data_IF_984580089058
#
_entry.id   IF_984580089058
#
_cell.length_a   1.000
_cell.length_b   1.000
_cell.length_c   1.000
_cell.angle_alpha   90.00
_cell.angle_beta   90.00
_cell.angle_gamma   90.00
#
_symmetry.space_group_name_H-M   'P 1'
#
loop_
_entity.id
_entity.type
_entity.pdbx_description
1 polymer ?
#
# COMPACT_ATOMS: atom_id res chain seq x y z
N UNK A 1 64.55 11.53 -42.88
CA UNK A 1 63.92 12.27 -41.52
C UNK A 1 62.32 12.81 -42.16
N UNK A 2 62.10 12.39 -43.52
CA UNK A 2 60.72 12.42 -43.62
C UNK A 2 59.74 11.40 -43.89
N UNK A 3 59.99 10.15 -43.59
CA UNK A 3 59.21 9.36 -44.05
C UNK A 3 58.96 8.60 -42.58
N UNK A 4 59.51 9.07 -41.53
CA UNK A 4 58.74 8.72 -39.97
C UNK A 4 57.30 9.51 -39.87
N UNK A 5 57.48 11.08 -40.22
CA UNK A 5 56.26 11.90 -40.18
C UNK A 5 55.20 10.90 -41.05
N UNK A 6 55.01 10.38 -41.89
CA UNK A 6 54.25 10.23 -42.44
C UNK A 6 53.35 8.88 -41.91
N UNK A 7 53.85 7.88 -41.51
CA UNK A 7 53.35 6.54 -40.37
C UNK A 7 52.86 6.77 -38.97
N UNK A 8 53.65 8.12 -38.87
CA UNK A 8 52.68 8.45 -37.44
C UNK A 8 51.70 9.41 -37.57
N UNK A 9 51.33 10.14 -38.76
CA UNK A 9 49.97 10.31 -38.93
C UNK A 9 49.06 9.70 -39.67
N UNK A 10 49.25 8.16 -40.39
CA UNK A 10 48.63 7.30 -40.58
C UNK A 10 47.70 6.46 -39.22
N UNK A 11 48.81 6.51 -38.12
CA UNK A 11 48.61 5.32 -37.03
C UNK A 11 47.48 6.30 -36.57
N UNK A 12 47.39 8.07 -36.40
CA UNK A 12 46.54 9.18 -35.42
C UNK A 12 45.30 9.05 -36.10
N UNK A 13 45.25 9.06 -36.94
CA UNK A 13 43.77 8.95 -38.26
C UNK A 13 43.28 7.40 -37.89
N UNK A 14 43.92 6.56 -37.91
CA UNK A 14 43.77 5.20 -38.13
C UNK A 14 42.62 5.10 -36.46
N UNK A 15 43.70 5.26 -35.29
CA UNK A 15 42.81 5.57 -33.95
C UNK A 15 41.91 6.32 -33.73
N UNK A 16 41.65 7.65 -34.18
CA UNK A 16 40.55 8.36 -34.40
C UNK A 16 39.63 7.65 -34.97
N UNK A 17 39.22 7.27 -35.97
CA UNK A 17 38.08 6.49 -36.14
C UNK A 17 38.10 4.99 -36.24
N UNK A 18 39.04 4.31 -35.15
CA UNK A 18 38.53 3.29 -34.31
C UNK A 18 37.73 3.59 -32.95
N UNK A 19 37.87 4.48 -32.40
CA UNK A 19 37.35 5.53 -31.28
C UNK A 19 35.69 5.52 -31.63
N UNK A 20 35.74 6.44 -32.32
CA UNK A 20 34.11 6.77 -33.15
C UNK A 20 33.40 5.34 -33.23
N UNK A 21 33.41 4.30 -33.61
CA UNK A 21 32.51 3.10 -34.33
C UNK A 21 32.38 2.25 -32.53
N UNK A 22 33.12 2.63 -31.53
CA UNK A 22 32.84 2.20 -30.17
C UNK A 22 31.64 3.07 -29.54
N UNK A 23 31.19 3.94 -29.67
CA UNK A 23 30.17 4.78 -29.26
C UNK A 23 28.87 4.93 -30.16
N UNK A 24 29.16 4.16 -30.80
CA UNK A 24 27.49 3.17 -31.17
C UNK A 24 26.38 2.47 -30.96
N UNK A 25 27.57 1.92 -29.77
CA UNK A 25 27.04 0.42 -29.06
C UNK A 25 26.47 0.21 -27.61
N UNK A 26 25.92 1.55 -27.09
CA UNK A 26 25.21 1.58 -25.94
C UNK A 26 23.80 2.37 -25.85
N UNK A 27 23.19 2.07 -27.30
CA UNK A 27 22.04 2.17 -27.50
C UNK A 27 21.17 0.61 -26.91
N UNK A 28 20.82 0.01 -26.33
CA UNK A 28 20.28 -0.87 -26.02
C UNK A 28 19.12 -0.05 -25.67
N UNK A 29 18.42 0.71 -26.43
CA UNK A 29 16.95 0.64 -26.00
C UNK A 29 16.12 -0.24 -25.54
N UNK A 30 16.05 -0.07 -24.13
CA UNK A 30 15.09 -1.37 -23.84
C UNK A 30 13.66 -0.95 -24.50
N UNK A 31 13.46 -2.00 -25.94
CA UNK A 31 12.35 -1.86 -26.92
C UNK A 31 10.86 -2.80 -25.73
N UNK A 32 11.08 -1.85 -24.69
CA UNK A 32 9.76 -2.31 -23.65
C UNK A 32 8.79 -1.60 -24.44
N UNK A 33 7.82 -1.72 -24.91
CA UNK A 33 6.65 -1.02 -25.28
C UNK A 33 6.04 -0.65 -23.99
N UNK A 34 5.26 0.74 -23.65
CA UNK A 34 4.81 1.59 -22.49
C UNK A 34 3.62 0.50 -22.19
N UNK A 35 3.75 -0.32 -21.12
CA UNK A 35 1.94 -0.56 -20.46
C UNK A 35 0.73 -0.44 -20.81
N UNK A 36 -0.16 -0.82 -21.77
CA UNK A 36 -1.43 -0.35 -21.69
C UNK A 36 -2.41 -0.81 -21.35
N UNK A 37 -2.49 -1.21 -19.69
CA UNK A 37 -3.89 -1.79 -19.07
C UNK A 37 -5.36 -1.62 -19.47
N UNK A 38 -5.85 -2.84 -19.87
CA UNK A 38 -7.55 -2.76 -20.02
C UNK A 38 -8.12 -3.17 -18.63
N UNK A 39 -7.08 -3.81 -17.48
CA UNK A 39 -7.82 -4.03 -15.87
C UNK A 39 -7.03 -3.87 -15.38
N UNK A 40 -7.07 -3.28 -14.24
CA UNK A 40 -6.50 -3.23 -12.81
C UNK A 40 -7.35 -4.20 -12.00
N UNK A 41 -6.26 -5.06 -11.35
CA UNK A 41 -6.60 -6.04 -10.16
C UNK A 41 -5.44 -5.51 -8.89
N UNK A 42 -6.31 -5.08 -7.85
CA UNK A 42 -5.65 -4.82 -6.72
C UNK A 42 -5.80 -5.80 -5.75
N UNK A 43 -5.04 -6.04 -4.89
CA UNK A 43 -4.64 -6.70 -3.14
C UNK A 43 -3.57 -5.61 -2.28
N UNK A 44 -4.48 -6.35 -1.38
CA UNK A 44 -3.66 -5.71 0.34
C UNK A 44 -4.57 -4.96 1.01
N UNK A 45 -4.31 -4.03 1.35
CA UNK A 45 -4.63 -3.41 2.59
C UNK A 45 -4.91 -1.79 2.10
N UNK A 46 -5.44 -0.88 3.44
CA UNK A 46 -6.23 0.45 2.97
C UNK A 46 -5.75 1.21 1.86
N UNK A 47 -4.47 0.92 1.41
CA UNK A 47 -4.67 1.91 -0.03
C UNK A 47 -5.25 1.64 -1.19
N UNK A 48 -5.86 0.43 -1.11
CA UNK A 48 -6.24 -0.11 -2.55
C UNK A 48 -7.84 -0.82 -1.57
N UNK A 49 -8.19 -0.56 -0.55
CA UNK A 49 -9.55 -0.75 -0.03
C UNK A 49 -9.93 0.56 -0.52
N UNK A 50 -11.49 0.03 -1.57
CA UNK A 50 -12.51 1.26 -2.62
C UNK A 50 -13.40 0.72 -1.67
N UNK A 51 -13.65 0.55 -0.65
CA UNK A 51 -14.73 0.50 0.57
C UNK A 51 -15.24 -0.52 0.80
N UNK A 52 -14.52 -1.64 0.83
CA UNK A 52 -14.98 -3.16 1.50
C UNK A 52 -15.52 -3.25 2.48
N UNK A 53 -14.49 -3.02 3.56
CA UNK A 53 -14.80 -2.59 4.67
C UNK A 53 -14.84 -1.22 5.63
N UNK A 54 -15.09 -0.54 5.02
CA UNK A 54 -15.68 0.89 5.25
C UNK A 54 -17.29 0.65 4.89
N UNK A 55 -18.73 1.57 5.56
CA UNK A 55 -19.48 2.08 5.77
C UNK A 55 -20.33 2.39 4.36
N UNK A 56 -21.45 1.79 3.74
CA UNK A 56 -21.79 2.19 2.88
C UNK A 56 -22.88 2.91 3.52
N UNK A 57 -22.60 4.54 2.93
CA UNK A 57 -23.71 5.76 3.53
C UNK A 57 -24.86 6.22 2.58
N UNK A 58 -25.58 6.42 2.73
CA UNK A 58 -26.75 6.86 1.19
C UNK A 58 -26.87 8.37 1.84
N UNK A 59 -26.20 8.75 0.60
CA UNK A 59 -26.19 10.08 0.04
C UNK A 59 -27.03 10.72 -0.56
N UNK A 60 -27.94 11.41 -0.75
CA UNK A 60 -29.28 11.96 -1.55
C UNK A 60 -29.62 10.64 -2.57
N UNK A 61 -30.20 9.81 -1.65
CA UNK A 61 -30.66 7.97 -1.86
C UNK A 61 -29.88 7.54 -2.70
N UNK A 62 -28.64 7.94 -2.75
CA UNK A 62 -27.27 7.00 -3.08
C UNK A 62 -26.81 6.07 -2.41
N UNK A 63 -26.79 4.69 -2.80
CA UNK A 63 -25.71 4.28 -2.00
C UNK A 63 -24.02 4.40 -2.08
N UNK A 64 -23.24 4.79 -1.22
CA UNK A 64 -22.11 5.27 -1.61
C UNK A 64 -21.47 4.46 -0.33
N UNK A 65 -20.20 3.77 -0.78
CA UNK A 65 -19.52 3.67 -0.13
C UNK A 65 -17.86 4.57 0.37
N UNK A 66 -17.88 4.70 1.72
CA UNK A 66 -16.83 5.57 2.02
C UNK A 66 -15.06 4.63 1.77
N UNK A 67 -14.60 5.58 1.79
CA UNK A 67 -12.69 5.36 1.92
C UNK A 67 -12.04 5.36 3.13
N UNK A 68 -10.73 4.99 3.57
CA UNK A 68 -9.99 5.17 4.18
C UNK A 68 -9.28 6.24 3.92
N UNK A 69 -10.23 7.25 3.91
CA UNK A 69 -9.71 8.87 3.73
C UNK A 69 -10.58 9.84 4.06
N UNK A 70 -10.26 11.06 4.09
CA UNK A 70 -11.18 11.87 3.97
C UNK A 70 -11.68 11.81 2.65
N UNK A 71 -13.01 11.67 3.54
CA UNK A 71 -14.22 11.61 2.08
C UNK A 71 -14.70 12.95 1.17
N UNK A 72 -14.73 12.80 0.10
CA UNK A 72 -15.18 13.82 -0.87
C UNK A 72 -16.85 13.99 -1.15
N UNK A 73 -17.26 14.74 0.49
CA UNK A 73 -19.11 14.25 0.24
C UNK A 73 -19.47 15.81 0.73
N UNK A 74 -19.83 16.44 -0.73
CA UNK A 74 -20.50 18.05 -0.57
C UNK A 74 -21.61 18.26 -0.29
N UNK A 75 -22.31 18.95 0.06
CA UNK A 75 -23.63 19.42 0.21
C UNK A 75 -23.94 19.11 -1.49
N UNK A 76 -25.21 18.50 -1.67
CA UNK A 76 -25.81 18.23 -2.89
C UNK A 76 -24.99 17.15 -3.83
N UNK A 77 -23.96 16.16 -3.23
CA UNK A 77 -23.68 15.09 -4.14
C UNK A 77 -24.20 14.05 -4.14
N UNK A 78 -24.02 13.30 -4.54
CA UNK A 78 -24.76 11.93 -5.55
C UNK A 78 -23.35 10.91 -4.95
N UNK A 79 -22.62 11.14 -4.85
CA UNK A 79 -21.09 10.42 -4.99
C UNK A 79 -20.01 10.97 -4.31
N UNK A 80 -19.15 9.70 -3.25
CA UNK A 80 -18.11 10.11 -2.69
C UNK A 80 -16.71 10.08 -4.07
N UNK A 81 -16.35 11.63 -4.18
CA UNK A 81 -15.31 11.52 -4.94
C UNK A 81 -14.12 12.13 -5.02
N UNK A 82 -13.40 11.41 -3.44
CA UNK A 82 -12.67 11.21 -2.74
C UNK A 82 -11.47 9.87 -3.73
N UNK A 83 -10.81 10.61 -4.46
CA UNK A 83 -9.78 9.20 -4.80
C UNK A 83 -8.73 8.39 -3.63
N UNK A 84 -8.40 7.46 -3.42
CA UNK A 84 -7.34 6.59 -3.42
C UNK A 84 -6.24 6.23 -4.02
N UNK A 85 -4.85 5.56 -3.76
CA UNK A 85 -4.15 5.20 -4.43
C UNK A 85 -4.33 4.78 -5.81
N UNK A 86 -5.22 3.83 -5.46
CA UNK A 86 -5.22 2.70 -6.68
C UNK A 86 -6.24 3.23 -7.81
N UNK A 87 -7.30 4.59 -7.01
CA UNK A 87 -8.58 5.10 -8.24
C UNK A 87 -7.63 6.17 -8.89
N UNK A 88 -5.98 7.01 -8.33
CA UNK A 88 -5.46 7.61 -9.00
C UNK A 88 -5.19 6.84 -10.17
N UNK A 89 -4.04 5.59 -9.90
CA UNK A 89 -3.89 5.18 -10.89
C UNK A 89 -4.29 4.70 -11.70
N UNK A 90 -5.92 3.69 -11.23
CA UNK A 90 -7.13 3.74 -12.79
C UNK A 90 -7.22 4.37 -13.54
N UNK A 91 -7.67 5.55 -13.05
CA UNK A 91 -7.58 6.80 -13.67
C UNK A 91 -6.54 7.55 -14.93
N UNK A 92 -5.90 7.17 -14.00
CA UNK A 92 -4.23 7.44 -15.00
C UNK A 92 -4.17 6.75 -16.52
N UNK A 93 -4.86 5.52 -16.75
CA UNK A 93 -4.73 4.50 -17.55
C UNK A 93 -6.02 4.73 -18.27
N UNK A 94 -6.66 5.47 -17.69
CA UNK A 94 -8.17 5.56 -18.53
C UNK A 94 -8.93 4.33 -17.86
N UNK A 95 -8.36 4.06 -16.97
CA UNK A 95 -9.31 2.50 -16.17
C UNK A 95 -10.78 3.24 -15.34
N UNK A 96 -11.85 3.47 -15.78
CA UNK A 96 -13.06 4.04 -14.96
C UNK A 96 -12.53 4.48 -13.08
N UNK A 97 -14.02 3.82 -12.38
CA UNK A 97 -14.15 3.47 -11.27
C UNK A 97 -13.37 1.99 -11.19
N UNK A 98 -12.68 2.13 -9.83
CA UNK A 98 -12.33 0.68 -9.07
C UNK A 98 -13.58 -0.16 -8.06
N UNK A 99 -13.86 -1.24 -8.60
CA UNK A 99 -15.01 -1.28 -7.56
C UNK A 99 -14.27 -2.48 -7.07
N UNK A 100 -15.00 -2.73 -5.42
CA UNK A 100 -14.89 -4.21 -4.66
C UNK A 100 -14.90 -5.68 -5.42
N UNK A 101 -14.51 -6.63 -5.50
CA UNK A 101 -14.40 -7.66 -6.25
C UNK A 101 -14.67 -8.75 -5.35
N UNK A 102 -14.61 -8.54 -3.73
CA UNK A 102 -14.75 -10.08 -2.94
C UNK A 102 -16.55 -10.29 -2.57
N UNK A 103 -17.36 -9.39 -3.05
CA UNK A 103 -18.61 -9.80 -2.79
C UNK A 103 -19.13 -10.06 -4.23
N UNK A 104 -18.81 -10.19 -5.28
CA UNK A 104 -18.93 -10.52 -6.75
C UNK A 104 -18.37 -11.69 -6.63
N UNK A 105 -18.50 -12.48 -6.14
CA UNK A 105 -18.05 -14.21 -5.52
C UNK A 105 -19.40 -14.69 -6.48
N UNK A 106 -20.27 -14.21 -6.15
CA UNK A 106 -21.71 -15.00 -6.96
C UNK A 106 -22.06 -14.88 -8.09
N UNK A 107 -21.25 -13.96 -8.86
CA UNK A 107 -20.88 -13.38 -10.09
C UNK A 107 -20.66 -14.04 -10.57
N UNK A 108 -19.77 -15.04 -10.94
CA UNK A 108 -18.99 -15.72 -12.42
C UNK A 108 -17.49 -14.84 -12.07
N UNK A 109 -17.22 -15.19 -13.53
CA UNK A 109 -15.91 -14.54 -13.37
C UNK A 109 -16.05 -13.27 -13.72
N UNK A 110 -14.43 -12.67 -13.47
CA UNK A 110 -14.28 -11.15 -13.52
C UNK A 110 -14.88 -10.56 -14.74
N UNK A 111 -15.13 -9.32 -15.11
CA UNK A 111 -14.98 -9.02 -16.46
C UNK A 111 -13.36 -8.46 -16.87
N UNK A 112 -13.01 -8.48 -18.28
CA UNK A 112 -11.49 -8.66 -18.81
C UNK A 112 -11.53 -7.41 -19.05
N UNK A 113 -12.04 -6.28 -18.64
CA UNK A 113 -11.72 -4.61 -18.42
C UNK A 113 -12.05 -4.04 -17.35
N UNK A 114 -11.65 -3.08 -16.83
CA UNK A 114 -11.79 -2.32 -15.75
C UNK A 114 -11.36 -2.23 -13.98
N UNK A 115 -11.64 -1.66 -13.28
CA UNK A 115 -10.68 -1.56 -12.00
C UNK A 115 -11.50 -2.23 -10.85
N UNK A 116 -10.64 -3.43 -10.47
CA UNK A 116 -11.14 -4.38 -9.33
C UNK A 116 -10.06 -4.32 -7.74
N UNK A 117 -10.54 -4.14 -6.97
CA UNK A 117 -9.94 -4.28 -5.51
C UNK A 117 -10.53 -5.38 -4.94
N UNK A 118 -9.25 -6.21 -4.61
CA UNK A 118 -9.76 -7.34 -3.36
C UNK A 118 -8.80 -6.81 -2.22
N UNK A 119 -8.33 -5.91 -2.24
CA UNK A 119 -7.91 -4.64 -0.87
C UNK A 119 -8.88 -4.57 0.23
N UNK A 120 -8.48 -4.68 1.63
CA UNK A 120 -9.32 -5.11 2.78
C UNK A 120 -8.05 -3.76 4.22
N UNK A 121 -8.84 -2.78 4.64
CA UNK A 121 -8.15 -2.76 5.69
C UNK A 121 -7.89 -3.13 6.61
N UNK A 122 -6.72 -3.37 6.74
CA UNK A 122 -6.60 -4.26 8.45
C UNK A 122 -5.95 -5.78 7.97
N UNK A 123 -5.61 -5.94 6.58
CA UNK A 123 -5.27 -7.08 6.05
C UNK A 123 -3.60 -7.39 5.91
N UNK A 124 -3.39 -8.96 6.44
CA UNK A 124 -2.25 -9.00 6.57
C UNK A 124 -1.64 -9.72 5.39
N UNK A 125 -0.35 -9.93 5.61
CA UNK A 125 0.27 -10.92 4.25
C UNK A 125 0.16 -12.18 4.32
N UNK A 126 0.56 -12.70 5.65
CA UNK A 126 -0.01 -14.14 6.19
C UNK A 126 -0.70 -14.18 7.29
N UNK A 127 -1.81 -15.18 7.76
CA UNK A 127 -2.27 -14.90 9.12
C UNK A 127 -3.98 -15.03 9.14
N UNK A 128 -4.33 -15.66 9.52
CA UNK A 128 -5.94 -15.69 9.74
C UNK A 128 -6.84 -14.45 9.78
N UNK A 129 -6.51 -13.52 10.36
CA UNK A 129 -7.18 -12.45 10.67
C UNK A 129 -6.43 -10.96 10.62
N UNK A 130 -7.21 -10.21 10.11
CA UNK A 130 -6.92 -8.69 10.46
C UNK A 130 -6.37 -8.21 11.66
N UNK A 131 -5.81 -7.19 11.76
CA UNK A 131 -5.45 -6.42 12.98
C UNK A 131 -6.90 -5.79 13.13
N UNK A 132 -7.50 -5.33 12.50
CA UNK A 132 -8.52 -4.55 12.76
C UNK A 132 -9.71 -4.16 13.78
N UNK A 133 -9.79 -6.15 13.92
CA UNK A 133 -10.72 -6.63 14.97
C UNK A 133 -10.43 -7.48 16.05
N UNK A 134 -10.79 -7.29 16.82
CA UNK A 134 -10.28 -7.73 18.40
C UNK A 134 -10.47 -9.21 18.19
N UNK A 135 -11.35 -9.86 17.52
CA UNK A 135 -11.97 -11.13 16.77
C UNK A 135 -11.25 -11.47 15.40
N UNK A 136 -10.37 -10.22 14.91
CA UNK A 136 -9.93 -10.87 13.73
C UNK A 136 -10.72 -10.79 12.45
N UNK A 137 -12.13 -10.16 12.67
CA UNK A 137 -12.93 -9.96 12.28
C UNK A 137 -13.51 -8.85 11.89
N UNK A 138 -13.70 -7.83 10.34
CA UNK A 138 -14.61 -7.17 10.42
C UNK A 138 -16.28 -7.07 10.65
N UNK A 139 -17.26 -7.04 10.98
CA UNK A 139 -17.94 -6.91 11.30
C UNK A 139 -18.68 -6.45 10.03
N UNK A 140 -19.44 -6.74 8.77
CA UNK A 140 -20.11 -6.09 7.81
C UNK A 140 -21.31 -6.02 8.19
N UNK A 141 -22.32 -5.08 8.52
CA UNK A 141 -24.05 -5.07 9.06
C UNK A 141 -24.41 -6.11 9.19
N UNK A 142 -25.46 -5.63 10.18
CA UNK A 142 -26.31 -6.87 11.23
C UNK A 142 -26.61 -8.05 10.72
N UNK A 143 -26.67 -8.66 9.54
CA UNK A 143 -27.07 -9.68 8.35
C UNK A 143 -26.03 -10.63 8.15
N UNK A 144 -24.41 -10.23 7.68
CA UNK A 144 -23.91 -11.01 7.49
C UNK A 144 -23.25 -11.53 8.18
N UNK A 145 -22.49 -12.93 7.89
CA UNK A 145 -21.38 -13.45 8.60
C UNK A 145 -20.44 -12.95 8.60
N UNK A 146 -19.77 -12.85 10.00
CA UNK A 146 -18.50 -11.91 10.20
C UNK A 146 -17.43 -12.27 9.47
N UNK A 147 -17.33 -10.98 8.31
CA UNK A 147 -16.22 -11.34 7.59
C UNK A 147 -14.69 -11.02 8.08
N UNK A 148 -13.63 -12.12 8.51
CA UNK A 148 -12.40 -11.52 8.47
C UNK A 148 -12.02 -11.11 7.33
N UNK A 149 -10.85 -9.43 7.59
CA UNK A 149 -10.37 -9.08 6.36
C UNK A 149 -9.60 -10.46 5.87
N UNK A 150 -9.67 -10.63 4.26
CA UNK A 150 -9.41 -11.64 4.15
C UNK A 150 -7.75 -11.13 4.02
N UNK A 151 -6.41 -12.12 4.32
CA UNK A 151 -5.25 -12.41 4.05
C UNK A 151 -4.75 -12.01 2.40
N UNK A 152 -3.62 -11.98 1.97
CA UNK A 152 -3.22 -11.45 0.65
C UNK A 152 -3.05 -12.74 -0.32
N UNK A 153 -3.19 -13.71 0.81
CA UNK A 153 -3.61 -15.37 -0.03
C UNK A 153 -4.88 -15.25 -0.56
N UNK A 154 -6.09 -15.07 0.32
CA UNK A 154 -6.97 -15.85 0.41
C UNK A 154 -7.51 -14.48 -0.64
N UNK A 155 -7.21 -13.44 -0.44
CA UNK A 155 -7.51 -12.19 -1.72
C UNK A 155 -6.84 -12.77 -3.08
N UNK A 156 -5.74 -13.68 -3.56
CA UNK A 156 -5.27 -13.55 -4.51
C UNK A 156 -6.04 -14.72 -4.28
N UNK A 157 -6.51 -15.91 -4.01
CA UNK A 157 -7.10 -17.18 -3.80
C UNK A 157 -8.41 -17.17 -4.75
N UNK A 158 -9.08 -15.70 -4.03
CA UNK A 158 -10.86 -15.07 -5.14
C UNK A 158 -10.77 -14.97 -6.40
N UNK A 159 -9.31 -14.44 -6.98
CA UNK A 159 -9.40 -13.96 -7.96
C UNK A 159 -8.81 -14.96 -8.87
N UNK A 160 -8.22 -16.19 -8.32
CA UNK A 160 -7.89 -17.23 -9.68
C UNK A 160 -8.57 -17.84 -9.35
N UNK A 161 -9.97 -17.99 -8.27
CA UNK A 161 -11.11 -18.81 -8.42
C UNK A 161 -11.71 -18.31 -9.74
N UNK A 162 -11.89 -17.10 -10.15
CA UNK A 162 -12.82 -16.06 -10.74
C UNK A 162 -12.58 -15.87 -12.38
N UNK A 163 -11.03 -16.27 -11.98
CA UNK A 163 -10.05 -16.44 -13.74
C UNK A 163 -8.67 -16.45 -13.76
N UNK A 164 -8.21 -16.56 -14.54
CA UNK A 164 -6.76 -15.92 -15.48
C UNK A 164 -6.45 -14.31 -15.34
N UNK A 165 -5.04 -14.19 -15.18
CA UNK A 165 -4.15 -13.22 -15.39
C UNK A 165 -4.33 -13.39 -17.01
N UNK A 166 -4.67 -12.03 -17.38
CA UNK A 166 -4.46 -11.13 -18.67
C UNK A 166 -3.15 -10.65 -19.28
N UNK A 167 -2.83 -10.69 -20.33
CA UNK A 167 -1.13 -9.90 -20.71
C UNK A 167 -1.37 -8.04 -20.84
N UNK A 168 -2.69 -8.00 -20.82
CA UNK A 168 -3.20 -6.94 -20.11
C UNK A 168 -3.45 -6.02 -18.86
N UNK A 169 -3.38 -7.20 -18.12
CA UNK A 169 -4.00 -6.72 -16.51
C UNK A 169 -2.49 -5.83 -15.82
N UNK A 170 -2.89 -4.95 -15.19
CA UNK A 170 -1.98 -4.81 -14.03
C UNK A 170 -2.41 -5.15 -13.09
N UNK A 171 -1.50 -5.64 -12.08
CA UNK A 171 -1.49 -6.16 -10.62
C UNK A 171 -1.39 -5.28 -9.80
N UNK A 172 -1.76 -4.91 -8.72
CA UNK A 172 -1.32 -3.73 -7.68
C UNK A 172 -1.72 -4.67 -6.26
N UNK A 173 -0.52 -4.31 -5.34
CA UNK A 173 -0.03 -5.65 -4.32
C UNK A 173 0.41 -4.33 -3.26
N UNK A 174 -0.47 -3.63 -2.22
CA UNK A 174 -0.04 -2.44 -1.67
C UNK A 174 -0.39 -2.97 -0.01
N UNK A 175 0.57 -3.82 1.02
CA UNK A 175 0.04 -4.86 2.27
C UNK A 175 1.40 -4.15 2.85
N UNK A 176 1.39 -4.93 3.99
CA UNK A 176 2.47 -4.57 5.11
C UNK A 176 1.97 -4.28 6.23
N UNK A 177 0.99 -3.14 6.30
CA UNK A 177 0.61 -2.02 7.47
C UNK A 177 0.28 -3.05 8.62
N UNK A 178 -1.26 -4.13 8.46
CA UNK A 178 -1.35 -4.66 9.12
C UNK A 178 -0.34 -5.91 9.92
N UNK A 179 0.59 -6.44 9.07
CA UNK A 179 1.90 -6.76 9.66
C UNK A 179 2.44 -6.29 10.91
N UNK A 180 2.68 -4.89 10.54
CA UNK A 180 3.76 -4.40 11.31
C UNK A 180 2.62 -3.35 12.55
N UNK A 181 1.73 -3.54 12.45
CA UNK A 181 0.97 -3.29 13.26
C UNK A 181 0.63 -4.32 14.46
N UNK A 182 0.80 -5.73 13.91
CA UNK A 182 0.26 -6.86 14.46
C UNK A 182 1.56 -7.31 15.63
N UNK A 183 2.40 -6.46 15.14
CA UNK A 183 4.24 -6.92 15.47
C UNK A 183 4.20 -5.87 16.74
N UNK A 184 3.87 -4.97 16.58
CA UNK A 184 4.19 -3.98 17.51
C UNK A 184 3.25 -3.94 18.81
N UNK A 185 1.94 -3.95 18.54
CA UNK A 185 0.75 -4.30 19.06
C UNK A 185 0.78 -5.93 20.31
N UNK A 186 1.74 -6.66 19.37
CA UNK A 186 2.46 -7.91 20.03
C UNK A 186 3.53 -7.56 21.03
N UNK A 187 4.53 -6.72 20.70
CA UNK A 187 5.65 -6.34 21.34
C UNK A 187 5.23 -5.66 22.69
N UNK A 188 4.00 -5.32 23.29
CA UNK A 188 3.72 -4.40 24.59
C UNK A 188 3.64 -5.14 25.09
N UNK A 189 4.70 -4.86 26.40
CA UNK A 189 4.96 -5.78 27.50
C UNK A 189 4.07 -5.63 28.46
N UNK A 190 2.75 -4.10 28.71
CA UNK A 190 2.31 -4.02 29.36
C UNK A 190 1.11 -3.35 28.82
N UNK A 191 0.03 -3.64 28.49
CA UNK A 191 -1.66 -3.33 28.29
C UNK A 191 -1.85 -3.39 29.08
N UNK A 192 -2.31 -1.62 29.89
CA UNK A 192 -3.21 -1.70 30.63
C UNK A 192 -4.31 -1.11 30.34
N UNK A 193 -5.90 -1.28 30.74
CA UNK A 193 -6.87 -1.17 30.66
C UNK A 193 -7.36 0.17 30.18
N UNK A 194 -7.13 1.03 30.46
CA UNK A 194 -6.86 2.51 30.54
C UNK A 194 -6.30 3.26 28.96
N UNK A 195 -6.79 4.32 28.17
CA UNK A 195 -6.34 5.10 27.12
C UNK A 195 -4.51 5.61 27.25
N UNK A 196 -4.00 5.35 26.21
CA UNK A 196 -4.24 4.49 25.12
C UNK A 196 -4.47 3.15 24.80
N UNK A 197 -4.32 2.72 25.59
CA UNK A 197 -3.92 0.82 25.05
C UNK A 197 -5.12 0.52 25.51
N UNK A 198 -6.18 0.65 25.92
CA UNK A 198 -7.81 0.27 26.22
C UNK A 198 -8.05 -0.42 25.02
N UNK A 199 -8.01 -2.13 25.30
CA UNK A 199 -8.41 -2.76 24.53
C UNK A 199 -7.38 -3.76 23.59
N UNK A 200 -6.35 -2.90 23.38
CA UNK A 200 -5.26 -4.05 22.78
C UNK A 200 -4.73 -4.72 23.78
N UNK A 201 -4.72 -5.08 24.79
CA UNK A 201 -4.95 -6.61 25.23
C UNK A 201 -5.90 -7.81 24.62
N UNK A 202 -7.13 -7.49 24.07
CA UNK A 202 -7.93 -8.43 23.37
C UNK A 202 -7.28 -8.26 22.07
N UNK A 203 -6.81 -7.87 21.03
CA UNK A 203 -6.01 -7.75 20.20
C UNK A 203 -5.12 -8.70 19.97
N UNK A 204 -3.95 -8.40 21.12
CA UNK A 204 -2.91 -8.61 21.24
C UNK A 204 -3.13 -10.77 21.27
N UNK A 205 -4.22 -10.70 21.99
CA UNK A 205 -4.49 -11.95 22.60
C UNK A 205 -5.23 -12.80 21.31
N UNK A 206 -5.66 -12.06 20.54
CA UNK A 206 -6.45 -12.61 19.22
C UNK A 206 -5.23 -12.37 18.17
N UNK A 207 -4.22 -12.18 17.95
CA UNK A 207 -3.28 -12.00 17.75
C UNK A 207 -2.30 -13.33 17.70
N UNK A 208 -2.49 -13.94 18.99
CA UNK A 208 -1.44 -15.28 19.59
C UNK A 208 -0.66 -14.70 20.68
N UNK A 209 -0.79 -13.74 21.22
CA UNK A 209 -0.23 -12.80 22.43
C UNK A 209 1.21 -12.37 22.28
N UNK A 210 1.58 -12.11 23.20
CA UNK A 210 3.04 -11.00 23.29
C UNK A 210 3.82 -11.76 22.81
N UNK A 211 4.68 -10.89 22.19
CA UNK A 211 6.19 -11.51 21.55
C UNK A 211 7.23 -10.65 22.43
N UNK A 212 7.96 -11.47 23.19
CA UNK A 212 8.47 -10.63 24.25
C UNK A 212 10.01 -10.81 23.71
N UNK A 213 10.33 -10.74 22.41
CA UNK A 213 11.71 -10.75 22.03
C UNK A 213 12.19 -10.07 21.13
N UNK A 214 12.92 -9.41 20.66
CA UNK A 214 13.28 -8.74 19.52
C UNK A 214 13.49 -9.78 18.04
N UNK A 215 14.12 -11.12 18.52
CA UNK A 215 14.07 -12.07 17.37
C UNK A 215 11.96 -12.65 17.07
N UNK A 216 11.67 -12.88 17.81
CA UNK A 216 10.24 -12.97 17.87
C UNK A 216 9.55 -12.51 16.79
N UNK A 217 9.47 -11.01 16.95
CA UNK A 217 9.04 -10.13 16.27
C UNK A 217 9.86 -10.12 14.89
N UNK A 218 11.26 -10.05 15.00
CA UNK A 218 11.93 -10.32 13.75
C UNK A 218 11.77 -11.51 12.64
N UNK A 219 11.01 -12.46 13.19
CA UNK A 219 10.62 -13.59 12.27
C UNK A 219 8.83 -13.40 11.81
N UNK A 220 8.71 -12.97 12.81
CA UNK A 220 6.92 -12.47 12.31
C UNK A 220 6.86 -11.60 10.71
N UNK A 221 8.20 -10.81 11.19
CA UNK A 221 8.14 -10.02 9.80
C UNK A 221 9.06 -10.61 8.53
N UNK A 222 9.88 -11.57 9.23
CA UNK A 222 10.64 -12.37 8.12
C UNK A 222 9.27 -13.44 7.37
N UNK A 223 8.88 -13.94 8.33
CA UNK A 223 7.58 -14.53 7.54
C UNK A 223 6.16 -14.27 6.50
N UNK A 224 6.33 -12.90 7.16
CA UNK A 224 5.29 -11.90 6.21
C UNK A 224 6.29 -11.85 4.51
N UNK A 225 7.10 -11.47 5.08
CA UNK A 225 7.95 -11.01 3.76
C UNK A 225 8.28 -11.88 2.48
N UNK A 226 8.35 -13.53 3.30
CA UNK A 226 8.32 -14.81 2.82
C UNK A 226 7.33 -15.13 2.48
N UNK A 227 6.03 -14.58 2.64
CA UNK A 227 4.84 -15.11 2.42
C UNK A 227 4.43 -14.52 0.94
N UNK A 228 5.01 -12.90 1.06
CA UNK A 228 4.90 -11.77 0.22
C UNK A 228 5.06 -12.77 -1.48
N UNK A 229 6.71 -12.96 -1.03
CA UNK A 229 7.19 -12.97 -1.83
C UNK A 229 6.82 -14.27 -2.77
N UNK A 230 6.04 -15.32 -2.32
CA UNK A 230 5.11 -16.41 -2.32
C UNK A 230 4.08 -16.36 -3.35
N UNK A 231 3.32 -14.87 -2.71
CA UNK A 231 1.73 -14.68 -3.35
C UNK A 231 2.33 -13.88 -4.26
N UNK A 232 3.16 -13.32 -4.65
CA UNK A 232 3.54 -13.21 -6.08
C UNK A 232 4.03 -13.38 -6.78
N UNK A 233 4.91 -14.69 -6.50
CA UNK A 233 5.35 -15.66 -7.34
C UNK A 233 4.23 -16.82 -7.99
N UNK A 234 3.00 -16.52 -7.18
CA UNK A 234 1.71 -17.51 -7.69
C UNK A 234 1.10 -16.97 -8.42
N UNK A 235 0.76 -15.26 -8.74
CA UNK A 235 0.17 -14.39 -9.85
C UNK A 235 1.19 -14.70 -11.06
N UNK A 236 2.37 -14.24 -11.00
CA UNK A 236 3.23 -14.78 -12.21
C UNK A 236 3.05 -15.91 -12.66
N UNK A 237 2.99 -16.95 -11.84
CA UNK A 237 3.10 -18.64 -12.71
C UNK A 237 1.68 -18.72 -13.01
N UNK A 238 0.66 -18.23 -12.44
CA UNK A 238 -0.55 -18.15 -12.92
C UNK A 238 -1.00 -17.31 -14.05
N UNK A 239 0.23 -16.83 -14.79
CA UNK A 239 0.34 -15.37 -15.89
C UNK A 239 0.47 -14.08 -15.57
N UNK A 240 0.69 -13.62 -14.92
CA UNK A 240 0.63 -12.10 -14.37
C UNK A 240 2.03 -11.71 -15.28
N UNK A 241 1.85 -10.28 -15.83
CA UNK A 241 3.25 -9.88 -16.82
C UNK A 241 3.41 -8.98 -15.98
N UNK A 242 2.09 -7.86 -15.30
CA UNK A 242 2.80 -6.74 -14.91
C UNK A 242 2.35 -6.54 -13.25
N UNK A 243 2.91 -6.71 -12.58
CA UNK A 243 3.00 -6.89 -10.64
C UNK A 243 3.60 -5.63 -10.28
N UNK A 244 2.78 -4.31 -9.72
CA UNK A 244 3.59 -3.14 -9.30
C UNK A 244 3.18 -3.71 -7.77
N UNK A 245 4.38 -3.23 -7.27
CA UNK A 245 4.00 -3.60 -5.27
C UNK A 245 4.17 -2.51 -4.97
N UNK A 246 3.89 -2.04 -3.82
CA UNK A 246 3.84 -0.90 -3.65
C UNK A 246 4.21 -0.99 -1.44
N UNK A 247 5.14 -0.92 -1.14
CA UNK A 247 5.58 -1.18 -0.12
C UNK A 247 4.90 -0.57 1.16
N UNK A 248 4.89 -1.03 2.42
CA UNK A 248 4.13 -0.53 3.64
C UNK A 248 4.55 1.09 3.77
N UNK A 249 3.48 2.18 3.84
CA UNK A 249 4.00 3.44 4.68
C UNK A 249 4.83 3.02 6.19
N UNK A 250 5.41 3.84 6.34
CA UNK A 250 6.40 4.23 7.90
C UNK A 250 4.95 4.71 9.17
N UNK A 251 4.71 3.35 9.28
CA UNK A 251 3.73 3.44 10.22
C UNK A 251 3.87 4.02 11.92
N UNK A 252 5.30 3.95 11.88
CA UNK A 252 5.78 4.87 12.97
C UNK A 252 5.44 6.37 13.07
N UNK A 253 5.56 6.74 11.87
CA UNK A 253 5.02 8.55 11.59
C UNK A 253 3.80 9.00 11.98
N UNK A 254 2.49 8.04 12.03
CA UNK A 254 1.69 7.89 12.31
C UNK A 254 0.99 8.20 13.52
N UNK A 255 -0.26 9.73 13.51
CA UNK A 255 -0.94 10.13 15.15
C UNK A 255 -0.97 8.87 15.97
N UNK A 256 -1.81 7.17 15.82
CA UNK A 256 -1.82 6.35 16.72
C UNK A 256 -0.67 6.59 16.90
N UNK A 257 0.59 5.72 16.03
CA UNK A 257 2.15 5.75 16.38
C UNK A 257 2.44 6.11 17.48
N UNK A 258 2.28 7.75 17.42
CA UNK A 258 2.72 8.85 18.56
C UNK A 258 2.00 8.39 19.87
N UNK A 259 0.55 8.61 19.35
CA UNK A 259 -0.09 8.43 21.16
C UNK A 259 0.11 7.36 21.71
N UNK A 260 0.33 6.45 21.21
CA UNK A 260 0.78 4.93 21.38
C UNK A 260 1.79 4.70 22.26
N UNK A 261 3.14 5.83 21.75
CA UNK A 261 4.26 5.83 22.02
C UNK A 261 5.29 4.59 21.44
N UNK A 262 4.18 4.31 20.36
CA UNK A 262 5.15 3.05 19.28
C UNK A 262 6.05 3.73 18.20
N UNK A 263 6.40 4.61 18.44
CA UNK A 263 7.02 5.34 16.75
C UNK A 263 7.94 4.96 16.29
N UNK A 264 9.00 4.60 17.41
CA UNK A 264 10.49 3.60 16.79
C UNK A 264 10.09 2.42 16.31
N UNK A 265 9.83 1.57 17.44
CA UNK A 265 9.36 -0.15 17.03
C UNK A 265 8.79 -0.12 15.47
N UNK A 266 7.65 0.48 15.87
CA UNK A 266 6.80 0.58 13.82
C UNK A 266 7.48 1.15 13.29
N UNK A 267 8.49 2.43 13.14
CA UNK A 267 9.39 2.91 12.14
C UNK A 267 10.15 2.29 12.14
N UNK A 268 10.87 1.49 13.22
CA UNK A 268 12.16 -0.21 12.47
C UNK A 268 11.20 -0.95 11.71
N UNK A 269 10.17 -1.89 11.99
CA UNK A 269 9.55 -2.72 11.36
C UNK A 269 9.14 -2.21 10.23
N UNK A 270 8.66 -0.44 9.32
CA UNK A 270 7.70 -0.59 8.24
C UNK A 270 8.89 -0.09 7.18
N UNK A 271 10.38 0.42 7.57
CA UNK A 271 10.81 1.29 6.71
C UNK A 271 12.50 0.65 6.37
N UNK A 272 13.26 0.37 7.17
CA UNK A 272 14.77 -0.08 7.63
C UNK A 272 15.18 -0.79 8.54
N UNK A 273 15.73 -1.94 7.96
CA UNK A 273 16.03 -2.87 9.13
C UNK A 273 17.17 -1.73 9.77
N UNK A 274 17.04 -1.43 11.36
CA UNK A 274 17.55 -0.73 12.43
C UNK A 274 17.13 -1.37 14.05
N UNK A 275 17.99 -0.87 14.55
CA UNK A 275 18.05 -1.23 15.92
C UNK A 275 18.17 -2.50 16.47
N UNK A 276 17.90 -3.88 15.39
CA UNK A 276 18.10 -5.11 15.75
C UNK A 276 16.79 -5.83 14.98
N UNK A 277 15.84 -4.72 15.06
CA UNK A 277 14.86 -5.18 14.21
C UNK A 277 14.70 -5.16 12.45
N UNK A 278 13.85 -6.21 12.15
CA UNK A 278 13.87 -6.56 10.62
C UNK A 278 12.27 -5.51 10.42
N UNK A 279 12.75 -4.93 9.07
CA UNK A 279 11.40 -4.27 8.21
C UNK A 279 10.85 -5.15 7.41
N UNK A 280 9.91 -5.19 7.40
CA UNK A 280 8.77 -6.39 6.33
C UNK A 280 9.23 -5.25 4.86
N UNK A 281 8.81 -3.96 4.92
CA UNK A 281 9.80 -3.37 3.60
C UNK A 281 11.17 -3.67 3.18
N UNK A 282 12.02 -3.70 3.70
CA UNK A 282 13.37 -3.93 3.53
C UNK A 282 13.36 -5.32 2.95
N UNK A 283 13.01 -6.29 4.09
CA UNK A 283 12.55 -7.92 3.74
C UNK A 283 12.23 -8.34 2.11
N UNK A 284 11.29 -7.91 2.35
CA UNK A 284 9.89 -7.91 1.76
C UNK A 284 10.62 -7.43 -0.42
N UNK A 285 11.38 -6.58 -0.05
CA UNK A 285 12.17 -6.78 -1.25
C UNK A 285 12.85 -7.72 -1.28
N UNK A 286 14.00 -7.48 -0.81
CA UNK A 286 15.00 -8.67 -0.62
C UNK A 286 14.34 -10.20 -0.86
N UNK A 287 13.40 -10.59 -0.52
CA UNK A 287 12.63 -12.01 -1.09
C UNK A 287 12.09 -11.99 -2.16
N UNK A 288 11.26 -10.49 -2.45
CA UNK A 288 11.20 -10.46 -3.95
C UNK A 288 12.63 -10.35 -5.40
N UNK A 289 13.65 -9.79 -4.89
CA UNK A 289 15.18 -9.94 -5.58
C UNK A 289 15.48 -11.12 -5.29
N UNK A 290 15.64 -11.96 -4.70
CA UNK A 290 15.77 -13.46 -4.33
C UNK A 290 15.40 -14.48 -5.16
N UNK A 291 13.80 -13.93 -5.58
CA UNK A 291 13.07 -14.83 -5.94
C UNK A 291 12.50 -14.84 -7.40
N UNK A 292 13.10 -13.61 -7.57
CA UNK A 292 12.49 -12.95 -9.24
C UNK A 292 13.96 -12.56 -10.49
N UNK A 293 15.40 -12.07 -9.19
CA UNK A 293 16.47 -11.89 -9.54
C UNK A 293 16.03 -10.66 -11.20
N UNK A 294 16.60 -11.26 -12.45
CA UNK A 294 16.81 -10.03 -13.70
C UNK A 294 15.09 -9.37 -13.71
N UNK A 295 14.36 -10.47 -13.42
CA UNK A 295 12.87 -10.01 -13.49
C UNK A 295 12.31 -9.07 -13.00
N UNK A 296 13.22 -8.14 -11.87
CA UNK A 296 13.32 -7.17 -11.01
C UNK A 296 13.09 -5.78 -11.88
N UNK A 297 12.05 -5.14 -12.28
CA UNK A 297 11.50 -4.07 -13.25
C UNK A 297 10.96 -4.39 -14.60
N UNK A 298 10.74 -5.98 -14.74
CA UNK A 298 9.96 -6.42 -15.69
C UNK A 298 10.01 -7.53 -15.65
N UNK A 299 8.75 -8.44 -15.20
CA UNK A 299 7.93 -7.77 -15.23
C UNK A 299 7.18 -7.16 -13.13
N UNK A 300 8.22 -7.37 -12.86
CA UNK A 300 7.82 -7.18 -11.41
C UNK A 300 8.62 -5.49 -10.58
N UNK A 301 7.62 -4.76 -10.47
CA UNK A 301 8.11 -3.20 -10.09
C UNK A 301 8.16 -3.12 -8.23
N UNK A 302 9.12 -2.68 -7.83
CA UNK A 302 9.01 -2.36 -6.54
C UNK A 302 8.54 -0.98 -6.13
N UNK A 303 7.86 0.02 -5.16
CA UNK A 303 7.83 1.03 -5.13
C UNK A 303 8.07 1.37 -3.41
N UNK A 304 8.92 1.63 -3.50
CA UNK A 304 9.05 2.15 -1.81
C UNK A 304 8.40 3.54 -1.06
N UNK A 305 7.53 3.52 -0.32
CA UNK A 305 7.12 5.12 0.31
C UNK A 305 6.87 4.78 1.29
N UNK A 306 7.48 4.59 2.29
CA UNK A 306 7.66 4.73 3.93
C UNK A 306 9.18 5.69 4.13
N UNK A 307 9.94 5.88 2.82
CA UNK A 307 10.76 6.73 2.66
C UNK A 307 10.37 7.93 2.62
N UNK A 308 9.20 7.88 1.63
CA UNK A 308 8.64 9.15 0.74
C UNK A 308 7.63 9.63 2.31
N UNK A 309 7.20 9.51 3.04
CA UNK A 309 6.33 9.51 4.87
C UNK A 309 7.00 9.96 5.13
N UNK A 310 8.54 9.35 5.49
CA UNK A 310 9.12 9.76 6.54
C UNK A 310 10.05 11.19 5.72
N UNK A 311 10.07 11.79 4.73
CA UNK A 311 10.20 13.28 4.23
C UNK A 311 9.25 14.11 4.32
N UNK A 312 8.17 13.50 4.10
CA UNK A 312 6.76 14.32 3.76
C UNK A 312 6.70 14.65 5.67
N UNK A 313 6.93 13.91 6.60
CA UNK A 313 6.26 14.02 8.16
C UNK A 313 7.71 14.23 8.81
N UNK A 314 8.47 15.06 7.99
CA UNK A 314 10.39 15.24 8.91
C UNK A 314 10.12 16.38 10.12
N UNK A 315 9.02 17.14 9.76
CA UNK A 315 9.14 18.35 10.73
C UNK A 315 9.59 19.80 9.64
N UNK A 316 10.67 19.44 9.30
CA UNK A 316 11.74 19.99 8.64
C UNK A 316 10.82 21.68 7.97
N UNK A 317 11.52 22.42 7.78
CA UNK A 317 10.41 23.70 7.02
C UNK A 317 10.94 23.97 5.61
N UNK A 318 11.72 22.57 5.40
CA UNK A 318 11.88 22.48 3.88
C UNK A 318 10.74 21.70 3.04
N UNK A 319 9.92 21.15 3.75
CA UNK A 319 8.93 20.42 3.23
C UNK A 319 7.70 21.91 3.36
N UNK A 320 7.20 22.07 2.35
CA UNK A 320 5.96 22.94 2.77
C UNK A 320 4.42 22.27 2.19
N UNK A 321 4.68 21.28 1.64
CA UNK A 321 3.52 20.58 1.01
C UNK A 321 2.67 20.56 1.98
N UNK A 322 2.61 20.14 3.28
CA UNK A 322 1.71 19.75 3.89
C UNK A 322 1.79 20.66 5.30
N UNK A 323 0.91 21.36 5.67
CA UNK A 323 1.10 22.50 6.76
C UNK A 323 0.87 21.67 8.48
N UNK A 324 -0.03 20.51 8.16
CA UNK A 324 -0.33 19.72 9.34
C UNK A 324 0.33 18.28 9.12
N UNK A 325 1.58 17.86 9.50
CA UNK A 325 2.37 16.31 9.21
C UNK A 325 2.64 15.52 10.42
N UNK A 326 1.43 15.59 11.53
CA UNK A 326 1.97 14.55 12.70
C UNK A 326 -0.20 14.51 13.40
N UNK A 327 -0.92 15.87 12.47
CA UNK A 327 -2.28 15.15 13.30
C UNK A 327 -3.09 14.30 12.18
N UNK A 328 -4.25 14.12 12.93
CA UNK A 328 -5.34 13.59 12.15
C UNK A 328 -6.30 14.86 11.32
N UNK A 329 -6.43 14.75 10.18
CA UNK A 329 -7.51 15.97 9.43
C UNK A 329 -9.10 15.48 10.45
N UNK A 330 -9.53 14.35 10.83
CA UNK A 330 -11.09 13.82 11.42
C UNK A 330 -10.79 13.78 12.96
N UNK A 331 -11.19 14.87 13.44
CA UNK A 331 -11.75 14.39 14.91
C UNK A 331 -12.15 13.33 15.37
N UNK A 332 -11.46 13.02 16.63
CA UNK A 332 -11.88 11.45 17.45
C UNK A 332 -13.80 11.85 17.20
N UNK A 333 -14.73 12.20 17.44
CA UNK A 333 -15.64 12.50 17.22
C UNK A 333 -16.50 11.98 15.62
N UNK A 334 -15.89 12.26 15.15
CA UNK A 334 -16.72 12.09 13.63
C UNK A 334 -15.97 10.84 13.55
N UNK A 335 -15.32 10.24 14.24
CA UNK A 335 -15.51 8.54 13.90
C UNK A 335 -16.10 8.01 14.87
N UNK A 336 -17.12 8.48 15.86
CA UNK A 336 -17.41 7.77 16.95
C UNK A 336 -18.96 7.33 16.94
N UNK A 337 -19.60 8.41 16.57
CA UNK A 337 -21.51 8.22 15.56
C UNK A 337 -21.60 6.90 14.94
N UNK A 338 -20.50 5.96 14.27
CA UNK A 338 -20.71 4.80 13.97
C UNK A 338 -20.45 3.61 14.21
N UNK A 339 -20.43 3.26 15.73
CA UNK A 339 -20.46 1.92 16.69
C UNK A 339 -20.29 0.93 15.89
N UNK A 340 -21.08 0.83 14.66
CA UNK A 340 -20.90 -0.38 13.82
C UNK A 340 -20.22 -1.11 13.42
N UNK A 341 -19.31 -0.05 12.96
CA UNK A 341 -17.75 -0.32 12.77
C UNK A 341 -16.64 -0.05 12.75
N UNK A 342 -17.09 0.56 14.21
CA UNK A 342 -16.21 0.41 14.93
C UNK A 342 -15.02 -0.80 15.09
N UNK A 343 -13.80 -0.70 14.44
CA UNK A 343 -12.53 -1.33 14.10
C UNK A 343 -12.51 -1.96 15.94
N UNK A 344 -12.73 -3.41 16.05
CA UNK A 344 -12.97 -4.00 17.52
C UNK A 344 -12.40 -3.24 19.11
N UNK A 345 -12.83 -3.75 19.84
CA UNK A 345 -12.66 -3.20 21.24
C UNK A 345 -10.87 -3.13 21.23
N UNK A 346 -10.06 -2.94 20.62
CA UNK A 346 -8.69 -2.86 21.57
C UNK A 346 -8.28 -0.99 20.79
N UNK A 347 -8.53 -0.66 19.83
CA UNK A 347 -8.26 0.87 19.35
C UNK A 347 -9.40 1.90 20.40
N UNK A 348 -9.12 2.86 20.71
CA UNK A 348 -9.83 3.31 21.27
C UNK A 348 -10.50 3.96 19.49
N UNK A 349 -11.42 3.81 19.01
CA UNK A 349 -12.53 3.58 18.42
C UNK A 349 -12.32 4.76 16.97
N UNK A 350 -12.13 5.84 17.92
CA UNK A 350 -12.29 7.52 17.13
C UNK A 350 -11.28 7.74 16.31
N UNK A 351 -9.56 6.38 16.42
CA UNK A 351 -8.46 7.13 15.67
C UNK A 351 -7.96 6.94 14.69
N UNK A 352 -8.48 5.64 14.41
CA UNK A 352 -7.80 4.90 12.91
C UNK A 352 -8.49 4.34 11.51
N UNK A 353 -10.13 5.18 12.07
CA UNK A 353 -11.34 4.75 11.35
C UNK A 353 -11.45 6.43 10.77
N UNK A 354 -11.52 6.68 9.17
CA UNK A 354 -11.80 7.78 8.74
C UNK A 354 -13.00 7.56 8.02
N UNK A 355 -13.55 6.65 8.45
CA UNK A 355 -15.39 5.98 7.63
C UNK A 355 -16.22 7.08 7.44
N UNK A 356 -15.83 8.32 8.78
CA UNK A 356 -17.03 9.27 9.21
C UNK A 356 -16.74 10.39 8.15
N UNK A 357 -14.95 10.22 8.02
CA UNK A 357 -14.41 11.51 8.27
C UNK A 357 -14.65 12.46 5.95
N UNK A 358 -15.46 13.30 6.39
CA UNK A 358 -15.67 14.26 5.28
C UNK A 358 -15.37 15.56 4.76
N UNK A 359 -15.16 15.79 3.83
CA UNK A 359 -14.77 17.52 3.14
C UNK A 359 -15.61 18.30 3.83
N UNK A 360 -16.78 17.93 4.48
CA UNK A 360 -17.76 19.09 4.44
C UNK A 360 -17.61 18.99 6.33
N UNK A 361 -16.55 18.29 6.77
CA UNK A 361 -16.42 18.22 8.38
C UNK A 361 -14.78 19.00 8.55
N UNK A 362 -14.39 18.61 7.40
CA UNK A 362 -12.51 18.83 7.73
C UNK A 362 -12.27 19.67 7.01
N UNK A 363 -12.64 21.26 6.28
CA UNK A 363 -12.67 22.24 5.52
C UNK A 363 -11.33 21.89 4.70
N UNK A 364 -9.89 22.09 5.41
CA UNK A 364 -8.32 22.06 4.79
C UNK A 364 -7.91 20.48 4.74
N UNK A 365 -8.31 19.47 4.91
CA UNK A 365 -8.06 18.32 4.67
C UNK A 365 -6.86 17.85 3.45
N UNK A 366 -6.47 18.49 2.73
CA UNK A 366 -5.73 18.81 1.59
C UNK A 366 -4.01 19.27 2.52
N UNK A 367 -4.15 19.92 3.52
CA UNK A 367 -2.94 20.67 4.08
C UNK A 367 -2.16 19.61 5.11
N UNK A 368 -3.08 18.74 5.35
CA UNK A 368 -2.84 16.81 6.43
C UNK A 368 -2.51 16.04 5.73
N UNK A 369 -1.46 15.63 5.93
CA UNK A 369 -0.63 14.12 5.76
C UNK A 369 -1.91 13.18 6.59
N UNK A 370 -2.37 12.76 7.20
CA UNK A 370 -2.99 12.00 7.76
C UNK A 370 -4.80 12.12 8.06
N UNK A 371 -5.42 11.46 7.13
CA UNK A 371 -6.86 11.45 7.77
C UNK A 371 -7.50 11.12 8.77
N UNK A 372 -6.71 10.37 9.26
CA UNK A 372 -7.48 9.69 10.88
C UNK A 372 -5.99 9.65 11.60
N UNK A 373 -5.76 8.70 12.57
CA UNK A 373 -4.71 8.08 13.21
C UNK A 373 -4.11 7.37 12.70
N UNK A 374 -4.57 6.19 11.46
CA UNK A 374 -3.46 5.63 10.50
C UNK A 374 -3.54 5.77 8.99
N UNK A 375 -4.83 6.68 8.36
CA UNK A 375 -5.02 6.60 6.55
C UNK A 375 -4.78 7.55 6.96
N UNK A 376 -4.40 7.76 5.71
CA UNK A 376 -3.90 9.12 4.67
C UNK A 376 -4.74 10.10 4.39
N UNK A 377 -4.41 10.97 3.68
CA UNK A 377 -5.46 12.23 3.34
C UNK A 377 -5.28 11.84 1.61
N UNK A 378 -6.32 11.66 0.78
CA UNK A 378 -6.05 12.16 -0.64
C UNK A 378 -4.92 12.82 -0.98
N UNK A 379 -4.45 13.72 -0.63
CA UNK A 379 -3.41 14.74 -0.88
C UNK A 379 -2.00 13.78 -0.44
N UNK A 380 -2.00 13.10 0.26
CA UNK A 380 -1.02 12.51 0.85
C UNK A 380 -0.78 11.03 -0.33
N UNK A 381 -2.03 10.43 -0.82
CA UNK A 381 -2.17 9.06 -1.34
C UNK A 381 -1.96 9.72 -2.78
N UNK A 382 -2.10 11.15 -3.08
CA UNK A 382 -1.52 11.37 -4.68
C UNK A 382 0.00 11.48 -4.61
N UNK A 383 0.59 11.38 -2.96
CA UNK A 383 1.89 11.83 -3.35
C UNK A 383 2.42 10.07 -3.60
N UNK A 384 2.24 8.60 -3.04
CA UNK A 384 2.35 7.72 -3.42
C UNK A 384 1.99 7.31 -4.75
N UNK A 385 0.80 7.88 -5.05
CA UNK A 385 0.91 7.79 -7.06
C UNK A 385 1.58 8.10 -7.35
N UNK A 386 1.76 9.60 -7.50
CA UNK A 386 2.95 9.94 -8.11
C UNK A 386 4.35 9.14 -7.91
N UNK A 387 4.93 9.14 -6.73
CA UNK A 387 5.86 8.09 -6.32
C UNK A 387 5.74 6.82 -7.58
N UNK A 388 5.03 6.20 -7.61
CA UNK A 388 4.72 4.90 -8.40
C UNK A 388 5.06 5.53 -10.07
N UNK A 389 4.28 6.56 -10.30
CA UNK A 389 4.30 6.98 -11.76
C UNK A 389 6.00 7.58 -12.00
N UNK A 390 6.59 7.75 -11.27
CA UNK A 390 8.23 7.86 -11.11
C UNK A 390 8.99 7.17 -11.12
N UNK A 391 8.60 5.47 -10.50
CA UNK A 391 8.98 4.87 -10.34
C UNK A 391 8.92 3.82 -12.17
N UNK A 392 7.74 3.55 -12.12
CA UNK A 392 6.81 3.21 -13.57
C UNK A 392 7.88 3.86 -14.55
N UNK A 393 8.23 5.07 -15.03
CA UNK A 393 8.71 5.94 -16.15
C UNK A 393 10.45 5.60 -16.09
N UNK A 394 10.63 5.36 -14.57
CA UNK A 394 11.71 4.60 -14.60
C UNK A 394 12.26 2.94 -14.99
N UNK A 395 11.44 2.36 -14.88
CA UNK A 395 11.43 1.36 -15.50
C UNK A 395 10.82 1.17 -17.00
N UNK A 396 10.85 1.72 -17.52
CA UNK A 396 10.04 2.47 -18.66
C UNK A 396 8.50 1.65 -19.28
N UNK A 397 7.75 1.41 -18.13
CA UNK A 397 6.11 0.68 -17.96
C UNK A 397 5.76 2.10 -18.31
N UNK A 398 5.76 3.03 -18.41
CA UNK A 398 4.92 4.17 -18.93
C UNK A 398 6.41 5.42 -19.48
N UNK A 399 5.69 5.94 -20.41
CA UNK A 399 6.43 7.30 -21.15
C UNK A 399 6.20 8.78 -19.96
#
# INVERSE_FOLDING_TARGET
>A
MKQTYRFARLLACAGLIAGTLSLWGCGSASTYDPITPTRIVAFGDALVDVGQTARTVTINGNATKYRYTVNNVVSGATSNTSNTFIEYLASYFGIGSVSYAGDSLSAGRLPSTGGYSYGEFGAMVSGAAGVMDARGCVKVASTATAHCAYNLQAQIDLFLAQGSPSSTDLFVISIGTGDIMAAGIRSLTSVTATSPYAGLSTVQTALGGTLTTTAAINAQMQAAADALAVQIKRLTDAGAKYVLIVGPPNVGRTPWAREVGMTEVLGYLSYANSAGYTSIGAEGLSRIQATFGSAMNNPILYVEIAGLVNTLTSGTSANTTFADQTSAACSATQSTTDNAQSIGTGFTTARVSSALCTTATVGTAASYVYADGLNFTPSMQSQFYNQALARMRLAAWIN
#
